data_IF_800662767530
#
_entry.id   IF_800662767530
#
_cell.length_a   1.000
_cell.length_b   1.000
_cell.length_c   1.000
_cell.angle_alpha   90.00
_cell.angle_beta   90.00
_cell.angle_gamma   90.00
#
_symmetry.space_group_name_H-M   'P 1'
#
loop_
_entity.id
_entity.type
_entity.pdbx_description
1 polymer ?
#
# COMPACT_ATOMS: atom_id res chain seq x y z
N UNK A 1 -14.27 8.30 -4.79
CA UNK A 1 -13.29 7.83 -4.47
C UNK A 1 -12.37 8.33 -6.28
N UNK A 2 -11.09 8.46 -5.86
CA UNK A 2 -10.46 8.60 -7.42
C UNK A 2 -9.59 7.29 -7.55
N UNK A 3 -8.92 7.10 -8.96
CA UNK A 3 -8.24 5.85 -9.77
C UNK A 3 -7.56 5.60 -8.77
N UNK A 4 -6.34 6.36 -8.16
CA UNK A 4 -5.03 5.79 -7.50
C UNK A 4 -5.62 5.46 -6.08
N UNK A 5 -6.66 6.28 -5.54
CA UNK A 5 -7.60 5.17 -4.18
C UNK A 5 -8.11 4.14 -4.42
N UNK A 6 -8.59 4.04 -5.61
CA UNK A 6 -9.37 2.23 -5.41
C UNK A 6 -8.21 1.35 -6.08
N UNK A 7 -7.32 1.92 -6.48
CA UNK A 7 -5.88 0.82 -6.54
C UNK A 7 -5.27 0.55 -5.43
N UNK A 8 -5.11 1.33 -4.60
CA UNK A 8 -5.25 1.62 -3.14
C UNK A 8 -5.42 0.66 -2.11
N UNK A 9 -6.57 0.46 -2.33
CA UNK A 9 -7.32 -0.54 -1.66
C UNK A 9 -8.09 -1.92 -2.45
N UNK A 10 -7.28 -2.15 -3.42
CA UNK A 10 -7.20 -3.00 -4.48
C UNK A 10 -9.09 -3.61 -4.77
N UNK A 11 -9.64 -2.12 -5.17
CA UNK A 11 -10.40 -1.96 -6.15
C UNK A 11 -10.64 -1.72 -7.41
N UNK A 12 -10.98 -2.42 -8.37
CA UNK A 12 -11.24 -2.36 -9.59
C UNK A 12 -11.89 -0.80 -10.01
N UNK A 13 -11.14 -0.08 -10.80
CA UNK A 13 -11.09 1.35 -11.51
C UNK A 13 -12.65 1.53 -11.77
N UNK A 14 -13.36 0.54 -12.63
CA UNK A 14 -14.84 0.45 -12.85
C UNK A 14 -15.51 0.66 -11.69
N UNK A 15 -15.41 -0.53 -10.40
CA UNK A 15 -15.98 -0.63 -9.20
C UNK A 15 -15.90 0.63 -8.26
N UNK A 16 -15.10 1.74 -8.69
CA UNK A 16 -14.76 2.91 -7.50
C UNK A 16 -16.25 3.78 -7.89
N UNK A 17 -16.92 3.67 -8.54
CA UNK A 17 -18.25 4.63 -8.36
C UNK A 17 -19.34 3.99 -7.14
N UNK A 18 -19.36 3.00 -6.88
CA UNK A 18 -19.87 2.33 -5.82
C UNK A 18 -19.43 2.53 -3.97
N UNK A 19 -18.34 3.55 -4.59
CA UNK A 19 -17.89 4.01 -3.13
C UNK A 19 -17.98 5.83 -2.75
N UNK A 20 -18.13 5.85 -1.58
CA UNK A 20 -18.09 7.49 -1.17
C UNK A 20 -16.98 7.94 -0.48
N UNK A 21 -16.01 9.22 -0.26
CA UNK A 21 -15.66 9.52 0.74
C UNK A 21 -16.11 10.51 1.52
N UNK A 22 -16.56 10.84 2.73
CA UNK A 22 -17.02 12.23 3.28
C UNK A 22 -16.07 12.78 4.15
N UNK A 23 -15.58 13.75 3.97
CA UNK A 23 -14.18 14.38 4.69
C UNK A 23 -15.37 15.62 5.15
N UNK A 24 -14.86 16.06 6.87
CA UNK A 24 -14.86 17.12 7.27
C UNK A 24 -14.26 18.34 6.85
N UNK A 25 -15.19 19.05 6.28
CA UNK A 25 -14.80 20.16 5.08
C UNK A 25 -14.44 21.55 6.46
N UNK A 26 -15.67 21.29 7.35
CA UNK A 26 -15.78 23.02 8.37
C UNK A 26 -16.50 22.16 9.95
N UNK A 27 -15.90 22.24 11.04
CA UNK A 27 -16.79 22.05 11.79
C UNK A 27 -16.42 23.44 13.11
N UNK A 28 -17.83 24.14 13.31
CA UNK A 28 -17.64 25.38 14.06
C UNK A 28 -16.96 25.46 16.11
N UNK A 29 -17.65 23.80 16.33
CA UNK A 29 -17.77 23.91 16.89
C UNK A 29 -17.16 22.38 17.87
N UNK A 30 -16.83 21.51 16.92
CA UNK A 30 -16.09 20.59 17.29
C UNK A 30 -14.44 20.50 16.44
N UNK A 31 -13.45 19.49 17.03
CA UNK A 31 -12.23 19.05 16.94
C UNK A 31 -12.00 18.44 15.25
N UNK A 32 -11.86 19.09 14.45
CA UNK A 32 -11.83 18.47 12.87
C UNK A 32 -11.56 16.42 13.30
N UNK A 33 -11.95 16.02 12.75
CA UNK A 33 -11.85 14.72 12.14
C UNK A 33 -10.42 14.76 11.20
N UNK A 34 -9.51 14.02 11.36
CA UNK A 34 -8.65 14.13 10.33
C UNK A 34 -8.34 12.53 9.58
N UNK A 35 -9.49 12.04 9.62
CA UNK A 35 -9.52 10.51 9.15
C UNK A 35 -11.38 10.99 8.14
N UNK A 36 -11.04 10.45 7.28
CA UNK A 36 -12.61 10.68 6.15
C UNK A 36 -13.15 9.52 6.03
N UNK A 37 -14.22 9.66 6.02
CA UNK A 37 -15.22 7.90 6.15
C UNK A 37 -15.57 7.93 5.09
N UNK A 38 -15.81 6.18 4.60
CA UNK A 38 -15.91 5.68 3.70
C UNK A 38 -17.23 5.17 3.80
N UNK A 39 -18.01 4.99 2.57
CA UNK A 39 -19.29 4.50 2.63
C UNK A 39 -19.33 3.08 1.14
N UNK A 40 -19.62 2.47 1.02
CA UNK A 40 -19.90 1.79 -0.20
C UNK A 40 -21.39 1.46 -0.27
N UNK A 41 -22.00 1.35 -1.79
CA UNK A 41 -23.32 1.55 -2.05
C UNK A 41 -23.21 -0.21 -2.46
N UNK A 42 -24.90 -0.30 -1.79
CA UNK A 42 -24.76 -1.84 -1.78
C UNK A 42 -26.21 -1.87 -2.28
N UNK A 43 -26.80 -3.26 -3.41
CA UNK A 43 -28.52 -3.38 -3.25
C UNK A 43 -28.96 -3.89 -2.47
N UNK A 44 -30.00 -3.60 -2.22
CA UNK A 44 -31.03 -4.29 -1.22
C UNK A 44 -32.14 -4.69 -1.61
N UNK A 45 -32.51 -5.82 -1.98
CA UNK A 45 -33.70 -5.90 -2.47
C UNK A 45 -35.10 -5.56 -1.30
N UNK A 46 -35.82 -5.00 -2.03
CA UNK A 46 -37.18 -4.26 -1.15
C UNK A 46 -38.21 -5.04 -1.22
N UNK A 47 -38.00 -7.12 -1.58
CA UNK A 47 -39.18 -7.94 -1.39
C UNK A 47 -40.52 -7.44 -2.18
N UNK A 48 -40.33 -7.07 -3.01
CA UNK A 48 -42.01 -6.82 -4.17
C UNK A 48 -41.60 -7.68 -5.40
N UNK A 49 -41.04 -8.62 -5.60
CA UNK A 49 -41.55 -9.51 -6.59
C UNK A 49 -42.84 -10.25 -6.50
N UNK A 50 -43.17 -10.50 -7.82
CA UNK A 50 -44.38 -10.46 -8.18
C UNK A 50 -43.99 -11.96 -9.05
N UNK A 51 -45.51 -12.82 -9.28
CA UNK A 51 -44.95 -13.66 -10.86
C UNK A 51 -44.57 -13.62 -11.57
N UNK A 52 -44.86 -12.03 -12.31
CA UNK A 52 -44.88 -11.24 -13.28
C UNK A 52 -43.63 -10.29 -13.21
N UNK A 53 -42.99 -10.06 -12.33
CA UNK A 53 -41.63 -9.63 -12.05
C UNK A 53 -41.05 -10.40 -10.81
N UNK A 54 -39.97 -11.21 -11.00
CA UNK A 54 -39.23 -12.61 -10.46
C UNK A 54 -38.42 -11.40 -9.55
N UNK A 55 -37.48 -10.61 -10.26
CA UNK A 55 -36.16 -10.04 -9.81
C UNK A 55 -36.85 -8.88 -8.88
N UNK A 56 -38.10 -8.30 -8.73
CA UNK A 56 -38.54 -7.27 -7.78
C UNK A 56 -37.44 -5.74 -7.89
N UNK A 57 -37.78 -5.10 -6.99
CA UNK A 57 -36.89 -3.86 -6.78
C UNK A 57 -35.86 -4.14 -6.06
N UNK A 58 -34.68 -3.19 -6.10
CA UNK A 58 -33.44 -3.28 -5.56
C UNK A 58 -33.09 -2.02 -5.41
N UNK A 59 -33.13 -1.33 -4.09
CA UNK A 59 -32.67 0.28 -3.40
C UNK A 59 -31.09 0.22 -3.45
N UNK A 60 -30.24 1.31 -3.76
CA UNK A 60 -29.63 1.19 -3.50
C UNK A 60 -28.97 1.63 -1.98
N UNK A 61 -28.26 1.15 -0.81
CA UNK A 61 -27.95 1.82 0.66
C UNK A 61 -26.80 1.93 0.49
N UNK A 62 -26.15 3.24 1.44
CA UNK A 62 -24.89 3.33 1.99
C UNK A 62 -24.62 2.61 2.84
N UNK A 63 -23.46 1.93 2.98
CA UNK A 63 -23.37 1.17 4.40
C UNK A 63 -21.25 2.03 4.48
N UNK A 64 -21.28 1.64 5.93
CA UNK A 64 -19.82 2.07 6.28
C UNK A 64 -19.21 0.88 5.73
N UNK A 65 -17.93 1.93 5.24
CA UNK A 65 -16.68 1.01 4.43
C UNK A 65 -15.61 1.45 5.45
N UNK A 66 -14.80 0.05 5.40
CA UNK A 66 -13.93 0.27 6.17
C UNK A 66 -12.45 -0.26 5.29
N UNK A 67 -12.00 0.92 4.64
CA UNK A 67 -10.53 0.91 3.51
C UNK A 67 -9.75 0.00 4.41
N UNK A 68 -9.11 -1.09 3.17
CA UNK A 68 -8.35 -1.92 3.73
C UNK A 68 -6.81 -1.66 3.99
N UNK A 69 -6.35 -1.38 5.03
CA UNK A 69 -4.80 -0.87 5.53
C UNK A 69 -3.77 -1.33 5.12
N UNK A 70 -3.28 -0.94 4.13
CA UNK A 70 -1.90 -1.67 3.80
C UNK A 70 -0.78 -2.26 4.68
N UNK A 71 -1.03 -2.14 5.89
CA UNK A 71 -0.33 -2.60 6.96
C UNK A 71 -1.06 -3.66 7.63
N UNK A 72 -1.92 -3.78 7.36
CA UNK A 72 -2.97 -5.00 7.47
C UNK A 72 -2.22 -6.29 7.51
N UNK A 73 -2.41 -7.37 8.71
CA UNK A 73 -1.92 -8.53 8.07
C UNK A 73 -0.04 -8.77 8.67
N UNK A 74 0.29 -7.87 8.54
CA UNK A 74 2.03 -6.88 8.26
C UNK A 74 2.62 -7.51 9.75
N UNK A 75 3.25 -8.63 10.87
CA UNK A 75 3.77 -8.22 11.66
C UNK A 75 4.92 -7.72 11.70
N UNK A 76 5.96 -7.44 13.20
CA UNK A 76 6.91 -6.60 13.10
C UNK A 76 8.46 -7.89 12.68
N UNK A 77 8.36 -9.25 12.44
CA UNK A 77 8.81 -9.77 12.15
C UNK A 77 8.68 -9.77 10.80
N UNK A 78 7.97 -10.13 9.90
CA UNK A 78 7.91 -10.08 8.48
C UNK A 78 8.31 -8.12 7.91
N UNK A 79 7.97 -7.37 8.64
CA UNK A 79 8.40 -6.10 8.41
C UNK A 79 9.87 -5.66 8.57
N UNK A 80 10.62 -6.30 9.31
CA UNK A 80 12.25 -6.86 9.59
C UNK A 80 12.61 -7.52 8.34
N UNK A 81 11.85 -8.76 8.35
CA UNK A 81 12.22 -9.40 7.21
C UNK A 81 12.62 -9.29 5.50
N UNK A 82 11.45 -8.39 5.46
CA UNK A 82 11.13 -7.16 4.51
C UNK A 82 12.73 -6.05 4.21
N UNK A 83 12.94 -5.22 5.65
CA UNK A 83 13.93 -4.74 5.57
C UNK A 83 15.22 -5.29 4.82
N UNK A 84 15.56 -6.25 6.08
CA UNK A 84 16.29 -7.11 6.15
C UNK A 84 17.11 -7.43 4.20
N UNK A 85 16.08 -7.86 3.65
CA UNK A 85 16.14 -8.47 2.44
C UNK A 85 16.49 -6.98 1.28
N UNK A 86 15.68 -5.74 1.77
CA UNK A 86 15.94 -4.37 0.95
C UNK A 86 17.22 -4.23 1.18
N UNK A 87 17.86 -4.00 2.58
CA UNK A 87 19.39 -3.45 2.72
C UNK A 87 20.15 -4.66 2.26
N UNK A 88 20.39 -5.90 2.00
CA UNK A 88 21.32 -7.01 1.54
C UNK A 88 21.29 -6.59 -0.30
N UNK A 89 20.48 -5.99 -0.48
CA UNK A 89 20.52 -5.61 -1.97
C UNK A 89 19.76 -6.13 -3.16
N UNK A 90 20.20 -6.12 -4.36
CA UNK A 90 19.58 -7.22 -5.35
C UNK A 90 19.95 -8.70 -5.42
N UNK A 91 19.34 -9.53 -6.08
CA UNK A 91 20.06 -10.81 -6.25
C UNK A 91 20.09 -11.42 -7.82
N UNK A 92 20.43 -12.00 -7.84
CA UNK A 92 20.72 -12.52 -9.44
C UNK A 92 19.09 -13.86 -9.00
N UNK A 93 19.05 -15.02 -10.10
CA UNK A 93 18.15 -15.72 -10.22
C UNK A 93 18.50 -16.98 -9.53
N UNK A 94 20.11 -17.22 -9.20
CA UNK A 94 20.66 -17.68 -8.30
C UNK A 94 20.21 -17.71 -6.93
N UNK A 95 20.36 -16.24 -6.87
CA UNK A 95 20.21 -15.68 -5.54
C UNK A 95 21.08 -14.84 -4.63
N UNK A 96 22.19 -15.15 -5.69
CA UNK A 96 23.39 -14.15 -4.87
C UNK A 96 23.50 -12.83 -4.62
N UNK A 97 24.18 -12.17 -4.31
CA UNK A 97 24.12 -10.87 -3.83
C UNK A 97 25.22 -10.60 -5.44
N UNK A 98 24.22 -9.55 -5.95
CA UNK A 98 24.40 -9.08 -7.52
C UNK A 98 25.38 -7.58 -7.04
N UNK A 99 26.11 -6.97 -5.91
CA UNK A 99 26.27 -5.81 -5.76
C UNK A 99 25.35 -4.42 -6.00
N UNK A 100 24.02 -4.85 -6.83
CA UNK A 100 23.25 -4.18 -7.16
C UNK A 100 22.42 -3.51 -5.97
N UNK A 101 21.77 -2.24 -5.48
CA UNK A 101 20.69 -1.98 -4.46
C UNK A 101 19.52 -1.95 -5.14
N UNK A 102 18.09 -1.72 -4.48
CA UNK A 102 17.42 -1.44 -4.68
C UNK A 102 16.88 -0.32 -5.19
N UNK A 103 15.75 0.32 -5.95
CA UNK A 103 15.04 1.61 -6.13
C UNK A 103 14.03 1.71 -6.07
N UNK A 104 13.30 2.72 -5.58
CA UNK A 104 12.06 2.91 -6.16
C UNK A 104 11.67 3.94 -7.23
N UNK A 105 12.78 4.11 -7.89
CA UNK A 105 12.18 4.90 -9.51
C UNK A 105 11.48 4.13 -10.07
N UNK A 106 10.41 5.13 -10.85
CA UNK A 106 9.46 4.00 -12.08
C UNK A 106 10.28 3.08 -12.80
N UNK A 107 11.62 3.34 -12.97
CA UNK A 107 12.39 2.89 -14.23
C UNK A 107 13.30 1.56 -13.72
N UNK A 108 13.22 1.51 -12.52
CA UNK A 108 14.36 0.29 -11.69
C UNK A 108 13.93 -0.79 -12.24
N UNK A 109 13.01 -1.25 -13.44
CA UNK A 109 13.42 -2.84 -13.69
C UNK A 109 13.08 -4.12 -12.40
N UNK A 110 14.29 -4.19 -12.85
CA UNK A 110 14.75 -5.87 -11.82
C UNK A 110 15.11 -5.13 -10.39
N UNK A 111 15.43 -3.91 -10.86
CA UNK A 111 15.98 -3.31 -8.98
C UNK A 111 14.75 -2.82 -8.54
N UNK A 112 13.28 -2.81 -9.10
CA UNK A 112 12.26 -2.22 -8.01
C UNK A 112 11.69 -3.01 -6.55
N UNK A 113 11.81 -2.03 -5.76
CA UNK A 113 11.83 -2.51 -4.22
C UNK A 113 10.01 -2.89 -4.16
N UNK A 114 9.43 -2.48 -4.58
CA UNK A 114 7.99 -2.72 -4.43
C UNK A 114 7.92 -4.46 -4.33
N UNK A 115 8.21 -5.37 -5.30
CA UNK A 115 8.34 -6.76 -5.48
C UNK A 115 8.87 -7.35 -4.49
N UNK A 116 9.66 -7.00 -3.85
CA UNK A 116 10.08 -7.53 -2.26
C UNK A 116 9.28 -7.41 -1.26
N UNK A 117 8.18 -6.22 -0.97
CA UNK A 117 7.36 -6.19 -0.13
C UNK A 117 6.28 -7.73 -0.43
N UNK A 118 5.64 -7.47 -1.66
CA UNK A 118 4.89 -8.46 -1.98
C UNK A 118 5.44 -10.09 -2.43
N UNK A 119 6.70 -10.03 -2.33
CA UNK A 119 7.14 -11.50 -1.37
C UNK A 119 7.00 -12.07 -0.63
N UNK A 120 7.22 -11.34 0.58
CA UNK A 120 6.72 -11.48 1.63
C UNK A 120 5.07 -11.40 2.48
N UNK A 121 4.14 -10.65 1.42
CA UNK A 121 3.19 -10.40 1.62
C UNK A 121 2.70 -10.35 0.73
N UNK A 122 2.01 -11.60 0.11
CA UNK A 122 1.60 -12.12 -1.32
C UNK A 122 0.41 -11.56 -1.52
N UNK A 123 -0.68 -11.52 -0.66
CA UNK A 123 -1.48 -10.92 -0.38
C UNK A 123 -2.32 -9.31 -0.65
N UNK A 124 -1.14 -8.44 -0.55
CA UNK A 124 -0.92 -7.20 -1.15
C UNK A 124 -1.09 -7.00 -2.34
N UNK A 125 -1.75 -5.79 -3.25
CA UNK A 125 -1.21 -5.29 -4.46
C UNK A 125 -0.33 -4.57 -4.34
N UNK A 126 0.05 -4.41 -5.91
CA UNK A 126 1.32 -3.66 -6.28
C UNK A 126 1.44 -2.09 -5.87
N UNK A 127 0.01 -1.60 -5.96
CA UNK A 127 -0.58 -0.26 -4.93
C UNK A 127 0.02 -0.34 -3.76
N UNK A 128 -0.65 -1.41 -2.51
CA UNK A 128 -0.40 -1.46 -1.35
C UNK A 128 1.44 -1.49 -1.26
N UNK A 129 2.08 -2.58 -1.92
CA UNK A 129 3.53 -2.42 -1.36
C UNK A 129 4.12 -1.49 -1.76
N UNK A 130 3.78 -0.43 -2.59
CA UNK A 130 4.13 1.22 -3.01
C UNK A 130 3.79 2.09 -2.18
N UNK A 131 2.64 2.18 -1.41
CA UNK A 131 2.11 2.49 -0.54
C UNK A 131 3.00 2.35 0.71
N UNK A 132 3.44 0.80 1.34
CA UNK A 132 4.42 1.09 2.18
C UNK A 132 5.82 1.54 1.93
N UNK A 133 6.39 1.13 0.87
CA UNK A 133 7.49 1.65 0.52
C UNK A 133 7.68 2.94 0.28
N UNK A 134 6.62 3.86 -0.07
CA UNK A 134 6.49 5.12 0.01
C UNK A 134 5.95 6.10 1.29
N UNK A 135 5.53 5.11 2.30
CA UNK A 135 5.71 5.67 3.99
C UNK A 135 7.38 5.30 4.51
N UNK A 136 8.22 4.37 4.54
CA UNK A 136 9.17 4.31 4.79
C UNK A 136 10.32 5.08 4.19
N UNK A 137 10.01 5.50 2.71
CA UNK A 137 10.55 6.96 2.41
C UNK A 137 10.55 8.30 3.48
N UNK A 138 8.82 8.51 3.54
CA UNK A 138 8.26 9.83 4.18
C UNK A 138 8.97 9.70 5.47
N UNK A 139 9.11 8.63 6.73
CA UNK A 139 9.50 8.19 7.72
C UNK A 139 11.28 8.42 7.58
N UNK A 140 11.77 8.61 6.28
CA UNK A 140 13.22 8.15 6.67
C UNK A 140 13.63 6.80 7.20
N UNK A 141 12.79 5.64 7.06
CA UNK A 141 13.45 4.30 7.38
C UNK A 141 13.93 3.99 6.24
N UNK A 142 13.57 4.23 5.17
CA UNK A 142 14.18 3.86 3.74
C UNK A 142 14.98 5.30 3.12
N UNK A 143 15.88 5.06 2.94
CA UNK A 143 16.63 6.58 2.41
C UNK A 143 17.32 5.79 1.24
N UNK A 144 17.31 6.97 0.20
CA UNK A 144 18.77 7.15 -0.74
C UNK A 144 19.89 6.94 -0.66
N UNK A 145 20.83 6.45 -1.00
CA UNK A 145 22.48 6.24 -0.53
C UNK A 145 23.29 5.79 -2.22
N UNK A 146 23.86 6.64 -2.37
CA UNK A 146 24.84 6.64 -3.46
C UNK A 146 25.69 5.24 -3.60
N UNK A 147 25.83 4.46 -4.48
CA UNK A 147 27.02 3.47 -4.23
C UNK A 147 27.70 3.45 -5.63
N UNK A 148 28.41 2.12 -5.64
CA UNK A 148 29.40 2.02 -7.03
C UNK A 148 28.55 1.23 -7.84
N UNK A 149 28.13 0.91 -9.30
CA UNK A 149 27.91 0.05 -9.57
C UNK A 149 28.33 -0.88 -10.24
N UNK A 150 29.01 -1.90 -9.91
CA UNK A 150 30.34 -2.57 -10.78
C UNK A 150 29.80 -3.09 -12.23
N UNK A 151 28.52 -3.28 -12.11
CA UNK A 151 28.01 -3.86 -13.79
C UNK A 151 27.59 -3.14 -14.65
N UNK A 152 27.42 -1.73 -13.96
CA UNK A 152 27.41 -0.26 -14.69
C UNK A 152 28.76 0.33 -15.06
N UNK A 153 29.54 0.04 -14.19
CA UNK A 153 30.96 1.03 -13.85
C UNK A 153 30.80 2.40 -14.06
N UNK A 154 29.49 2.74 -12.58
CA UNK A 154 29.36 4.37 -12.38
C UNK A 154 28.96 4.13 -10.86
N UNK A 155 28.85 5.33 -10.35
CA UNK A 155 27.85 5.63 -9.57
C UNK A 155 26.28 6.04 -9.64
N UNK A 156 25.40 5.23 -8.81
CA UNK A 156 24.19 4.85 -8.75
C UNK A 156 23.27 5.36 -7.32
N UNK A 157 22.35 5.53 -7.48
CA UNK A 157 21.19 5.96 -6.12
C UNK A 157 20.72 4.41 -5.85
N UNK A 158 20.76 4.00 -4.63
CA UNK A 158 20.20 3.17 -4.16
C UNK A 158 19.30 2.77 -2.91
N UNK A 159 18.84 2.08 -2.39
CA UNK A 159 17.66 2.13 -1.15
C UNK A 159 19.10 1.58 -0.27
N UNK A 160 18.65 2.42 1.05
CA UNK A 160 19.18 1.86 2.35
C UNK A 160 18.19 2.00 3.32
N UNK A 161 18.44 0.97 4.72
CA UNK A 161 17.71 0.79 5.51
C UNK A 161 18.58 1.74 6.73
N UNK A 162 17.56 2.20 7.98
CA UNK A 162 18.05 3.24 8.89
C UNK A 162 17.74 2.34 9.58
N UNK A 163 18.59 1.55 10.63
CA UNK A 163 18.81 0.75 11.90
C UNK A 163 18.07 1.17 12.68
N UNK A 164 18.30 2.49 13.37
CA UNK A 164 17.43 3.26 14.45
C UNK A 164 16.03 3.18 14.15
N UNK A 165 15.19 3.41 12.93
CA UNK A 165 13.96 3.47 12.62
C UNK A 165 13.28 2.13 12.66
N UNK A 166 14.15 0.90 12.69
CA UNK A 166 12.97 -0.28 12.11
C UNK A 166 12.09 -0.23 13.77
N UNK A 167 10.90 -1.12 13.12
CA UNK A 167 9.85 -1.74 14.19
C UNK A 167 10.16 -2.38 14.71
N UNK A 168 9.77 -2.16 16.40
CA UNK A 168 10.12 -3.13 17.02
C UNK A 168 12.10 -2.53 18.16
N UNK A 169 12.70 -1.39 17.05
CA UNK A 169 13.64 -0.99 18.23
C UNK A 169 13.35 0.39 18.94
N UNK A 170 11.94 0.98 19.33
CA UNK A 170 11.82 1.74 20.24
C UNK A 170 12.31 1.29 21.73
N UNK A 171 13.06 1.88 22.15
CA UNK A 171 13.60 2.13 24.09
C UNK A 171 11.97 1.78 24.72
N UNK A 172 11.94 0.67 25.29
CA UNK A 172 11.08 1.09 26.43
C UNK A 172 11.52 2.06 27.58
N UNK A 173 10.63 3.26 27.57
CA UNK A 173 11.25 4.02 28.43
C UNK A 173 10.09 4.22 29.39
#
# INVERSE_FOLDING_TARGET
MTVAEAQAFNIEPDQRFGYVRLDSAKVNIATRSSAATWFRFVGVPIGNATPEYPAGDTIQVAELWIPPDAWAGLSTVTLNAILNYIDAGCRDEDGNLTGERFSNAPAAKGRAVWPVVQRFATEKSEAQCRTIIHQWLKSGLLFAKDYYSDSERKNRSGLSVDAAKRPGTGTQT
#
